data_IF_895843313987
#
_entry.id   IF_895843313987
#
_cell.length_a   1.000
_cell.length_b   1.000
_cell.length_c   1.000
_cell.angle_alpha   90.00
_cell.angle_beta   90.00
_cell.angle_gamma   90.00
#
_symmetry.space_group_name_H-M   'P 1'
#
loop_
_entity.id
_entity.type
_entity.pdbx_description
1 polymer ?
#
# COMPACT_ATOMS: atom_id res chain seq x y z
N UNK A 1 0.11 -1.92 22.09
CA UNK A 1 0.03 -1.56 20.45
C UNK A 1 -0.55 -2.47 20.08
N UNK A 2 -0.54 -4.12 19.79
CA UNK A 2 -1.22 -5.18 19.03
C UNK A 2 -2.47 -5.00 19.24
N UNK A 3 -3.56 -4.82 20.20
CA UNK A 3 -4.70 -4.59 20.90
C UNK A 3 -5.52 -3.45 19.85
N UNK A 4 -4.74 -2.37 20.31
CA UNK A 4 -4.84 -0.85 19.70
C UNK A 4 -4.97 -1.17 17.68
N UNK A 5 -4.05 -1.86 17.19
CA UNK A 5 -3.80 -1.70 15.75
C UNK A 5 -5.13 -3.25 15.66
N UNK A 6 -5.02 -4.30 16.59
CA UNK A 6 -6.27 -5.00 15.60
C UNK A 6 -7.85 -4.38 15.70
N UNK A 7 -7.77 -3.76 16.95
CA UNK A 7 -9.30 -3.25 16.82
C UNK A 7 -9.45 -1.95 15.82
N UNK A 8 -8.64 -0.87 15.30
CA UNK A 8 -8.05 -0.53 14.31
C UNK A 8 -8.17 -1.02 12.79
N UNK A 9 -7.06 -1.90 12.63
CA UNK A 9 -7.15 -2.96 11.46
C UNK A 9 -8.76 -3.51 11.42
N UNK A 10 -9.84 -3.86 12.46
CA UNK A 10 -11.20 -4.10 12.32
C UNK A 10 -12.14 -2.82 11.96
N UNK A 11 -11.54 -1.33 12.34
CA UNK A 11 -12.57 -0.87 11.37
C UNK A 11 -12.24 -0.84 9.98
N UNK A 12 -11.17 -0.50 9.84
CA UNK A 12 -10.70 -0.66 8.13
C UNK A 12 -11.04 -1.86 7.39
N UNK A 13 -10.79 -3.13 7.60
CA UNK A 13 -11.18 -4.37 6.93
C UNK A 13 -12.41 -5.28 7.49
N UNK A 14 -12.46 -5.08 8.54
CA UNK A 14 -13.76 -5.94 9.03
C UNK A 14 -14.26 -7.20 8.99
N UNK A 15 -12.71 -7.78 9.24
CA UNK A 15 -12.95 -8.98 9.38
C UNK A 15 -13.77 -10.14 10.47
N UNK A 16 -13.94 -11.09 10.27
CA UNK A 16 -14.78 -12.15 11.90
C UNK A 16 -14.17 -11.89 13.20
N UNK A 17 -14.83 -12.10 14.20
CA UNK A 17 -14.18 -11.78 15.64
C UNK A 17 -13.01 -13.42 15.28
N UNK A 18 -13.36 -14.34 14.51
CA UNK A 18 -12.35 -15.47 14.78
C UNK A 18 -10.91 -15.00 13.97
N UNK A 19 -10.74 -14.68 13.23
CA UNK A 19 -9.95 -13.97 12.62
C UNK A 19 -8.72 -13.16 13.35
N UNK A 20 -9.31 -12.26 14.33
CA UNK A 20 -9.09 -11.12 15.35
C UNK A 20 -8.44 -12.21 16.71
N UNK A 21 -9.55 -12.92 16.87
CA UNK A 21 -9.29 -14.06 18.23
C UNK A 21 -7.13 -14.68 17.99
N UNK A 22 -7.44 -15.19 16.55
CA UNK A 22 -6.46 -16.06 15.94
C UNK A 22 -5.42 -15.27 16.23
N UNK A 23 -5.22 -13.94 15.45
CA UNK A 23 -4.34 -13.24 14.61
C UNK A 23 -3.81 -12.13 15.70
N UNK A 24 -4.68 -11.49 16.42
CA UNK A 24 -4.42 -10.57 17.25
C UNK A 24 -3.35 -10.99 18.74
N UNK A 25 -3.11 -12.33 18.86
CA UNK A 25 -2.33 -12.96 20.07
C UNK A 25 -1.46 -14.11 19.46
N UNK A 26 -1.26 -13.91 18.13
CA UNK A 26 -0.10 -14.61 17.49
C UNK A 26 0.66 -13.83 17.37
N UNK A 27 2.16 -13.85 17.77
CA UNK A 27 3.68 -13.41 17.42
C UNK A 27 4.05 -13.23 16.60
N UNK A 28 3.77 -13.67 15.35
CA UNK A 28 4.58 -14.15 14.45
C UNK A 28 3.74 -13.27 13.21
N UNK A 29 1.73 -12.94 14.00
CA UNK A 29 1.21 -11.89 12.91
C UNK A 29 1.38 -10.49 13.34
N UNK A 30 1.67 -9.82 12.42
CA UNK A 30 1.39 -8.04 12.52
C UNK A 30 0.29 -7.41 11.79
N UNK A 31 -0.51 -7.18 11.95
CA UNK A 31 -1.69 -6.50 11.50
C UNK A 31 -1.81 -5.03 11.23
N UNK A 32 -0.93 -4.66 11.56
CA UNK A 32 0.17 -2.87 11.24
C UNK A 32 1.13 -2.56 11.85
N UNK A 33 1.67 -1.41 11.54
CA UNK A 33 3.01 -1.16 12.34
C UNK A 33 2.94 0.40 12.69
N UNK A 34 3.08 1.13 13.90
CA UNK A 34 3.16 2.37 14.31
C UNK A 34 4.44 3.11 13.39
N UNK A 35 3.67 3.86 13.20
CA UNK A 35 5.24 4.89 12.42
C UNK A 35 5.34 6.62 13.41
N UNK A 36 5.99 7.48 12.97
CA UNK A 36 6.05 8.66 13.51
C UNK A 36 4.81 9.62 12.42
N UNK A 37 4.37 8.92 11.55
CA UNK A 37 3.26 10.09 10.43
C UNK A 37 3.19 9.31 9.44
N UNK A 38 1.90 9.77 8.32
CA UNK A 38 1.90 9.08 7.37
C UNK A 38 3.08 9.15 6.33
N UNK A 39 4.08 9.90 5.82
CA UNK A 39 5.23 9.59 5.44
C UNK A 39 5.98 8.24 5.43
N UNK A 40 5.83 8.10 6.82
CA UNK A 40 7.08 6.31 7.10
C UNK A 40 5.56 5.77 7.03
N UNK A 41 4.48 5.40 7.36
CA UNK A 41 3.51 4.69 6.95
C UNK A 41 3.32 4.49 5.45
N UNK A 42 3.33 5.37 4.49
CA UNK A 42 3.58 5.45 3.30
C UNK A 42 4.50 4.68 2.55
N UNK A 43 5.97 4.59 3.35
CA UNK A 43 6.87 4.13 3.03
C UNK A 43 6.94 2.38 2.62
N UNK A 44 6.34 2.69 4.42
CA UNK A 44 6.39 1.20 4.88
C UNK A 44 5.42 -0.23 3.96
N UNK A 45 4.35 0.73 3.95
CA UNK A 45 3.47 -0.03 2.97
C UNK A 45 4.30 -0.15 1.52
N UNK A 46 4.86 0.75 0.75
CA UNK A 46 5.32 0.36 -0.35
C UNK A 46 6.69 -0.24 -0.36
N UNK A 47 7.55 -0.20 0.86
CA UNK A 47 8.59 -1.14 0.93
C UNK A 47 7.89 -2.71 0.94
N UNK A 48 6.93 -2.96 1.94
CA UNK A 48 6.03 -4.33 2.09
C UNK A 48 5.95 -4.70 0.24
N UNK A 49 5.07 -4.00 -0.64
CA UNK A 49 4.75 -4.06 -1.84
C UNK A 49 5.75 -4.57 -2.66
N UNK A 50 7.12 -3.75 -2.56
CA UNK A 50 8.11 -4.16 -2.99
C UNK A 50 8.81 -5.53 -2.84
N UNK A 51 9.03 -5.95 -1.45
CA UNK A 51 9.91 -6.83 -1.18
C UNK A 51 8.26 -8.55 -1.19
N UNK A 52 7.43 -8.17 -1.38
CA UNK A 52 6.28 -8.98 -2.41
C UNK A 52 6.74 -9.13 -3.30
N UNK A 53 6.32 -8.16 -4.21
CA UNK A 53 6.61 -8.16 -6.12
C UNK A 53 7.91 -8.94 -6.25
N UNK A 54 8.81 -8.16 -5.45
CA UNK A 54 10.35 -8.82 -5.93
C UNK A 54 11.47 -9.42 -5.27
N UNK A 55 10.81 -10.34 -4.79
CA UNK A 55 11.19 -11.71 -2.87
C UNK A 55 11.67 -12.76 -3.93
N UNK A 56 12.28 -13.42 -3.38
CA UNK A 56 12.67 -14.77 -3.98
C UNK A 56 11.16 -15.66 -3.84
N UNK A 57 11.43 -16.24 -5.52
CA UNK A 57 10.68 -17.38 -5.56
C UNK A 57 10.79 -18.71 -5.08
N UNK A 58 10.52 -18.36 -3.77
CA UNK A 58 10.69 -20.17 -2.85
C UNK A 58 9.96 -20.85 -3.68
N UNK A 59 10.09 -22.28 -3.88
CA UNK A 59 9.15 -23.33 -4.74
C UNK A 59 8.79 -24.22 -2.81
N UNK A 60 8.32 -23.18 -1.92
CA UNK A 60 7.92 -24.38 -0.53
C UNK A 60 9.51 -24.86 -0.09
N UNK A 61 10.74 -24.85 -0.47
CA UNK A 61 11.99 -25.65 0.09
C UNK A 61 12.49 -24.48 1.14
N UNK A 62 12.76 -23.17 0.89
CA UNK A 62 13.04 -22.22 1.37
C UNK A 62 14.06 -21.81 0.71
N UNK A 63 14.74 -21.91 -0.67
CA UNK A 63 15.52 -21.62 -1.57
C UNK A 63 14.62 -21.27 -3.09
N UNK A 64 14.96 -19.78 -3.26
CA UNK A 64 15.04 -19.34 -4.63
C UNK A 64 15.17 -20.41 -5.46
N UNK A 65 14.87 -20.83 -6.76
CA UNK A 65 15.34 -21.88 -7.58
C UNK A 65 16.64 -21.08 -9.01
N UNK A 66 16.59 -20.22 -8.57
CA UNK A 66 17.10 -18.80 -9.68
C UNK A 66 18.69 -18.58 -8.17
N UNK A 67 18.49 -18.73 -6.80
CA UNK A 67 20.32 -17.91 -6.17
C UNK A 67 19.84 -16.72 -6.01
N UNK A 68 18.52 -15.97 -6.14
CA UNK A 68 17.96 -14.49 -5.58
C UNK A 68 17.68 -14.73 -3.67
N UNK A 69 18.42 -14.01 -3.41
CA UNK A 69 18.44 -14.09 -1.76
C UNK A 69 17.18 -12.79 -1.76
N UNK A 70 16.96 -11.97 -2.92
CA UNK A 70 15.94 -10.77 -2.28
C UNK A 70 16.29 -9.42 -2.41
N UNK A 71 15.27 -8.50 -2.60
CA UNK A 71 15.65 -6.70 -2.77
C UNK A 71 16.68 -6.16 -1.69
N UNK A 72 16.80 -6.69 -0.47
CA UNK A 72 17.11 -6.37 0.56
C UNK A 72 18.89 -6.32 0.76
N UNK A 73 19.28 -7.83 -0.03
CA UNK A 73 20.62 -8.26 0.04
C UNK A 73 21.24 -7.92 -1.51
N UNK A 74 20.45 -7.94 -2.36
CA UNK A 74 20.68 -7.98 -3.56
C UNK A 74 20.24 -6.94 -4.51
N UNK A 75 19.47 -5.70 -3.98
CA UNK A 75 19.35 -4.36 -4.21
C UNK A 75 18.41 -4.32 -5.38
N UNK A 76 17.78 -3.08 -5.83
CA UNK A 76 16.76 -3.07 -6.64
C UNK A 76 16.67 -3.25 -8.06
N UNK A 77 18.89 -2.88 -8.51
CA UNK A 77 19.07 -3.33 -9.92
C UNK A 77 18.88 -5.07 -10.56
N UNK A 78 19.28 -6.04 -9.18
CA UNK A 78 19.70 -7.61 -9.02
C UNK A 78 17.95 -7.98 -9.11
N UNK A 79 17.19 -7.74 -8.40
CA UNK A 79 15.68 -7.51 -8.15
C UNK A 79 15.11 -7.90 -9.50
N UNK A 80 15.44 -6.37 -10.22
CA UNK A 80 14.18 -6.12 -11.84
C UNK A 80 14.86 -7.00 -12.71
N UNK A 81 16.46 -7.52 -12.36
CA UNK A 81 17.12 -8.11 -13.61
C UNK A 81 16.46 -9.54 -13.42
N UNK A 82 16.18 -10.13 -12.26
CA UNK A 82 16.05 -11.42 -12.01
C UNK A 82 14.81 -12.19 -12.35
N UNK A 83 13.84 -10.95 -12.19
CA UNK A 83 12.44 -11.40 -12.42
C UNK A 83 12.23 -10.56 -13.98
N UNK A 84 13.05 -10.03 -14.32
CA UNK A 84 12.95 -9.88 -16.07
C UNK A 84 12.07 -8.51 -16.36
N UNK A 85 12.23 -8.16 -15.19
CA UNK A 85 11.51 -6.23 -14.99
C UNK A 85 12.63 -5.42 -16.30
N UNK A 86 12.35 -4.42 -17.05
CA UNK A 86 13.28 -3.01 -17.23
C UNK A 86 12.91 -2.21 -15.89
N UNK A 87 12.29 -2.10 -15.35
CA UNK A 87 11.83 -1.10 -14.51
C UNK A 87 11.00 -1.34 -13.65
N UNK A 88 10.56 -0.44 -12.81
CA UNK A 88 9.57 -0.94 -11.75
C UNK A 88 9.35 1.05 -11.37
N UNK A 89 6.98 1.12 -11.72
CA UNK A 89 6.47 2.33 -11.44
C UNK A 89 5.95 2.42 -9.94
N UNK A 90 5.53 3.47 -9.80
CA UNK A 90 3.94 3.38 -8.80
C UNK A 90 2.99 4.47 -9.46
N UNK A 91 1.68 3.90 -9.68
CA UNK A 91 0.80 4.83 -9.94
C UNK A 91 -0.15 4.97 -8.77
N UNK A 92 -0.52 6.49 -9.40
CA UNK A 92 -2.23 6.99 -8.54
C UNK A 92 -2.08 8.27 -8.95
N UNK A 93 -3.24 8.93 -8.47
CA UNK A 93 -3.69 10.09 -8.60
C UNK A 93 -2.28 11.62 -8.66
N UNK A 94 -2.88 12.60 -9.56
CA UNK A 94 -1.90 13.70 -9.46
C UNK A 94 -1.44 14.18 -8.32
N UNK A 95 -2.95 14.00 -7.21
CA UNK A 95 -2.79 14.48 -6.06
C UNK A 95 -2.41 13.84 -4.89
N UNK A 96 -1.59 13.13 -5.43
CA UNK A 96 -0.63 12.05 -4.48
C UNK A 96 0.21 13.02 -3.63
N UNK A 97 0.20 12.77 -2.17
CA UNK A 97 0.51 13.48 -1.26
C UNK A 97 2.58 13.05 -1.94
N UNK A 98 3.74 13.83 -1.40
CA UNK A 98 4.73 14.05 -1.66
C UNK A 98 5.42 12.91 -1.11
N UNK A 99 5.08 12.19 -0.30
CA UNK A 99 5.51 10.78 0.30
C UNK A 99 5.04 9.67 -0.27
N UNK A 100 4.64 9.59 -1.18
CA UNK A 100 4.88 8.64 -2.35
C UNK A 100 5.54 8.65 -2.95
N UNK A 101 6.08 9.98 -3.77
CA UNK A 101 7.08 10.02 -4.54
C UNK A 101 8.63 10.12 -3.48
N UNK A 102 8.69 10.48 -2.66
CA UNK A 102 9.74 10.29 -1.74
C UNK A 102 9.94 8.46 -1.66
N UNK A 103 9.01 8.14 -1.40
CA UNK A 103 9.32 6.39 -0.54
C UNK A 103 9.76 5.97 -2.28
N UNK A 104 9.47 6.16 -3.30
CA UNK A 104 9.90 5.42 -4.84
C UNK A 104 11.59 6.32 -4.57
N UNK A 105 11.84 7.16 -4.59
CA UNK A 105 13.08 7.70 -4.08
C UNK A 105 14.31 6.74 -3.11
N UNK A 106 13.87 6.66 -2.57
CA UNK A 106 14.14 5.68 -1.35
C UNK A 106 14.02 4.69 -1.23
N UNK A 107 13.42 3.89 -1.74
CA UNK A 107 13.29 2.13 -2.23
C UNK A 107 14.07 1.88 -3.26
N UNK A 108 14.80 3.27 -3.96
CA UNK A 108 15.41 2.67 -4.96
C UNK A 108 15.15 3.06 -6.08
N UNK A 109 13.64 3.08 -6.31
CA UNK A 109 12.42 3.25 -8.10
C UNK A 109 13.16 4.33 -8.46
N UNK A 110 14.06 5.48 -7.99
CA UNK A 110 13.72 6.87 -8.55
C UNK A 110 12.19 7.44 -8.74
N UNK A 111 12.40 9.20 -8.13
CA UNK A 111 11.54 9.89 -8.40
C UNK A 111 10.16 9.94 -9.77
N UNK A 112 11.46 9.44 -11.02
CA UNK A 112 10.47 9.81 -12.16
C UNK A 112 9.53 8.15 -13.06
N UNK A 113 9.95 7.14 -11.55
CA UNK A 113 9.17 5.98 -11.28
C UNK A 113 7.72 6.02 -10.86
N UNK A 114 7.46 7.44 -10.48
CA UNK A 114 5.64 7.81 -10.09
C UNK A 114 5.12 8.29 -11.23
N UNK A 115 3.81 7.82 -12.03
CA UNK A 115 3.13 7.93 -12.85
C UNK A 115 1.88 8.89 -11.92
N UNK A 116 1.97 9.81 -12.42
CA UNK A 116 0.76 10.49 -11.93
C UNK A 116 -0.24 10.60 -13.27
N UNK A 117 -1.99 11.13 -12.48
CA UNK A 117 -2.59 10.17 -13.36
C UNK A 117 -3.67 11.26 -13.09
N UNK A 118 -4.07 12.05 -14.40
CA UNK A 118 -5.36 13.39 -13.99
C UNK A 118 -6.39 13.05 -13.37
N UNK A 119 -7.02 14.08 -12.17
CA UNK A 119 -8.03 13.82 -11.57
C UNK A 119 -9.18 14.11 -12.23
N UNK A 120 -10.61 14.04 -12.21
CA UNK A 120 -11.57 14.77 -12.82
C UNK A 120 -12.38 16.23 -11.61
N UNK A 121 -13.71 16.89 -12.31
CA UNK A 121 -13.74 18.20 -11.42
C UNK A 121 -14.27 17.70 -10.34
N UNK A 122 -14.34 16.63 -9.83
CA UNK A 122 -14.66 16.14 -8.52
C UNK A 122 -13.41 15.79 -7.79
N UNK A 123 -12.52 15.99 -8.36
CA UNK A 123 -10.99 15.78 -7.62
C UNK A 123 -10.26 14.05 -7.64
N UNK A 124 -11.00 13.65 -8.05
CA UNK A 124 -10.98 12.13 -8.31
C UNK A 124 -10.39 11.58 -9.34
N UNK A 125 -8.96 10.79 -9.37
CA UNK A 125 -8.36 10.10 -10.22
C UNK A 125 -9.44 9.38 -11.62
N UNK A 126 -8.62 9.94 -12.31
CA UNK A 126 -9.46 9.28 -14.00
C UNK A 126 -9.28 8.05 -14.09
N UNK A 127 -10.22 7.18 -13.68
CA UNK A 127 -9.74 5.67 -13.82
C UNK A 127 -9.48 4.90 -14.84
N UNK A 128 -10.19 5.58 -16.26
CA UNK A 128 -10.00 5.28 -17.70
C UNK A 128 -8.57 5.21 -17.84
N UNK A 129 -7.57 6.90 -17.77
CA UNK A 129 -6.39 7.02 -17.23
C UNK A 129 -5.31 6.10 -17.43
N UNK A 130 -6.39 5.84 -15.74
CA UNK A 130 -4.94 4.57 -14.80
C UNK A 130 -5.13 3.65 -15.89
N UNK A 131 -6.00 2.76 -16.27
CA UNK A 131 -5.99 1.47 -16.81
C UNK A 131 -5.41 1.58 -17.96
N UNK A 132 -4.95 2.52 -18.77
CA UNK A 132 -4.12 2.75 -20.24
C UNK A 132 -2.46 3.30 -19.52
N UNK A 133 -2.20 3.58 -18.62
CA UNK A 133 -0.92 3.47 -17.28
C UNK A 133 -0.73 2.19 -17.23
N UNK A 134 -1.35 1.65 -16.76
CA UNK A 134 -1.69 0.26 -16.86
C UNK A 134 -0.89 -0.28 -17.54
N UNK A 135 -1.55 -0.53 -18.84
CA UNK A 135 -1.25 -1.35 -19.93
C UNK A 135 -0.15 -0.82 -20.76
N UNK A 136 0.43 0.41 -20.48
CA UNK A 136 1.44 0.82 -20.98
C UNK A 136 2.45 0.46 -20.31
N UNK A 137 2.86 0.23 -18.73
CA UNK A 137 3.91 0.00 -17.86
C UNK A 137 4.16 -1.66 -18.21
N UNK A 138 2.62 -2.71 -18.54
CA UNK A 138 3.34 -4.04 -18.54
C UNK A 138 3.54 -4.27 -20.18
N UNK A 139 3.23 -3.54 -21.32
CA UNK A 139 3.63 -3.43 -22.81
C UNK A 139 5.26 -2.38 -22.51
N UNK A 140 6.01 -1.84 -22.18
CA UNK A 140 7.12 -1.44 -21.71
C UNK A 140 7.98 -2.69 -20.96
N UNK A 141 7.97 -3.64 -20.18
CA UNK A 141 8.46 -4.72 -19.48
C UNK A 141 8.30 -4.02 -18.08
N UNK A 142 7.54 -2.96 -17.53
CA UNK A 142 7.70 -2.04 -16.32
C UNK A 142 6.83 -2.62 -15.47
N UNK A 143 7.12 -3.61 -14.33
CA UNK A 143 6.93 -3.26 -12.81
C UNK A 143 5.91 -2.46 -12.23
N UNK A 144 4.75 -3.05 -12.48
CA UNK A 144 3.63 -1.91 -11.57
C UNK A 144 3.93 -2.47 -10.22
N UNK A 145 4.51 -1.72 -9.36
CA UNK A 145 4.88 -2.47 -8.34
C UNK A 145 3.46 -1.91 -7.07
N UNK A 146 2.79 -0.70 -6.94
CA UNK A 146 1.20 -0.33 -6.78
C UNK A 146 0.85 0.35 -7.49
N UNK A 147 -0.55 0.37 -6.89
CA UNK A 147 -1.71 1.47 -7.20
C UNK A 147 -1.78 2.26 -6.49
N UNK A 148 -1.46 3.65 -6.36
CA UNK A 148 -2.47 4.34 -5.13
C UNK A 148 -3.54 4.87 -4.99
N UNK A 149 -4.68 4.24 -4.04
CA UNK A 149 -6.07 4.94 -3.96
C UNK A 149 -5.75 6.15 -2.73
N UNK A 150 -6.78 7.44 -2.95
CA UNK A 150 -6.83 8.65 -2.16
C UNK A 150 -7.75 8.14 -1.13
N UNK A 151 -7.92 8.03 -0.27
CA UNK A 151 -9.14 8.19 0.84
C UNK A 151 -9.01 9.19 1.61
N UNK A 152 -9.31 10.77 0.92
CA UNK A 152 -9.08 11.93 1.50
C UNK A 152 -7.78 12.69 1.22
N UNK A 153 -7.56 13.27 -0.08
CA UNK A 153 -6.74 13.79 -0.67
C UNK A 153 -6.50 15.12 0.14
N UNK A 154 -5.20 15.49 0.26
CA UNK A 154 -4.28 16.69 1.39
C UNK A 154 -5.29 17.51 0.93
N UNK A 155 -5.49 18.33 -0.27
CA UNK A 155 -5.86 19.49 -0.72
C UNK A 155 -7.16 19.58 -0.52
N UNK A 156 -7.95 18.56 -1.18
CA UNK A 156 -9.34 18.68 -1.18
C UNK A 156 -10.21 17.67 -0.66
N UNK A 157 -9.51 16.60 0.28
CA UNK A 157 -10.64 15.67 0.77
C UNK A 157 -10.78 14.98 0.12
N UNK A 158 -11.10 14.85 -1.17
CA UNK A 158 -11.34 13.81 -2.26
C UNK A 158 -11.23 12.34 -1.58
N UNK A 159 -12.18 11.31 -2.16
CA UNK A 159 -12.35 10.08 -2.37
C UNK A 159 -12.03 9.64 -3.49
N UNK A 160 -11.04 8.81 -3.88
CA UNK A 160 -10.78 7.99 -5.36
C UNK A 160 -11.82 6.53 -5.10
N UNK A 161 -12.45 6.50 -6.18
CA UNK A 161 -13.50 5.50 -6.55
C UNK A 161 -12.24 3.79 -6.45
N UNK A 162 -12.01 3.56 -4.46
CA UNK A 162 -11.37 2.59 -4.23
C UNK A 162 -12.12 1.36 -4.49
N UNK A 163 -12.87 0.94 -5.05
CA UNK A 163 -13.37 -0.15 -5.60
C UNK A 163 -12.98 -0.44 -6.87
N UNK A 164 -12.91 0.52 -7.39
CA UNK A 164 -12.50 0.40 -9.00
C UNK A 164 -11.22 0.22 -9.02
N UNK A 165 -10.68 1.12 -8.19
CA UNK A 165 -8.71 0.69 -8.26
C UNK A 165 -8.66 -0.38 -7.83
N UNK A 166 -9.35 -0.90 -6.80
CA UNK A 166 -8.64 -2.48 -6.07
C UNK A 166 -8.92 -3.40 -7.19
N UNK A 167 -9.93 -2.98 -8.09
CA UNK A 167 -10.11 -4.11 -9.29
C UNK A 167 -8.84 -4.09 -10.42
N UNK A 168 -8.60 -2.49 -11.25
CA UNK A 168 -7.79 -2.77 -11.51
C UNK A 168 -6.27 -3.04 -11.19
N UNK A 169 -5.87 -3.21 -10.07
CA UNK A 169 -4.57 -3.48 -9.28
C UNK A 169 -4.43 -4.83 -9.54
N UNK A 170 -5.90 -5.85 -8.86
CA UNK A 170 -5.63 -6.56 -8.86
C UNK A 170 -5.60 -7.59 -10.57
N UNK A 171 -6.28 -6.77 -11.59
CA UNK A 171 -5.91 -7.58 -12.99
C UNK A 171 -4.62 -7.12 -13.68
N UNK A 172 -3.99 -6.12 -12.78
CA UNK A 172 -2.65 -6.22 -13.76
C UNK A 172 -1.66 -6.48 -12.49
N UNK A 173 -2.13 -7.46 -11.49
CA UNK A 173 -1.34 -7.69 -10.60
C UNK A 173 -0.01 -6.98 -9.78
N UNK A 174 -0.94 -5.83 -9.58
CA UNK A 174 -0.30 -4.80 -8.53
C UNK A 174 -1.01 -4.71 -7.56
N UNK A 175 0.29 -4.45 -6.44
CA UNK A 175 -0.28 -4.03 -4.43
C UNK A 175 -0.97 -3.02 -5.11
N UNK A 176 -2.60 -3.21 -3.75
CA UNK A 176 -3.22 -1.78 -4.16
C UNK A 176 -3.29 -1.20 -2.68
N UNK A 177 -2.32 -0.59 -2.74
CA UNK A 177 -2.41 0.98 -1.52
C UNK A 177 -3.48 1.87 -1.21
N UNK A 178 -3.79 1.94 -0.27
CA UNK A 178 -4.80 3.06 0.34
C UNK A 178 -4.08 4.06 1.19
N UNK A 179 -3.75 5.54 0.36
CA UNK A 179 -3.10 6.59 1.63
C UNK A 179 -4.56 7.20 2.03
N UNK A 180 -4.82 6.67 3.04
CA UNK A 180 -5.96 7.24 4.36
C UNK A 180 -5.90 8.00 5.29
N UNK A 181 -4.17 8.63 5.55
CA UNK A 181 -3.95 9.46 6.33
C UNK A 181 -4.69 10.27 7.10
N UNK A 182 -5.86 11.17 5.98
CA UNK A 182 -6.59 12.13 6.72
C UNK A 182 -7.85 11.76 6.85
N UNK A 183 -8.25 10.72 5.48
CA UNK A 183 -9.73 10.26 5.23
C UNK A 183 -9.75 8.82 6.24
N UNK A 184 -8.92 8.32 6.70
CA UNK A 184 -8.99 6.96 7.16
C UNK A 184 -10.15 6.93 8.51
N UNK A 185 -10.05 7.73 9.42
CA UNK A 185 -11.12 8.37 10.39
C UNK A 185 -12.51 8.66 10.22
N UNK A 186 -12.68 8.65 9.18
CA UNK A 186 -14.55 8.55 8.73
C UNK A 186 -14.73 7.43 8.63
N UNK A 187 -14.17 5.98 8.85
CA UNK A 187 -14.41 4.91 9.11
C UNK A 187 -15.27 4.39 10.35
N UNK A 188 -14.81 5.43 10.87
CA UNK A 188 -15.67 5.47 12.58
C UNK A 188 -17.09 6.15 12.70
N UNK A 189 -17.15 6.71 11.32
CA UNK A 189 -18.89 7.30 11.08
C UNK A 189 -19.60 6.71 10.06
N UNK A 190 -20.63 6.83 11.17
CA UNK A 190 -21.83 5.63 10.36
C UNK A 190 -22.55 6.37 9.21
N UNK A 191 -21.99 8.23 9.02
CA UNK A 191 -22.40 9.12 8.22
C UNK A 191 -21.68 8.65 6.63
N UNK A 192 -20.12 8.85 7.03
CA UNK A 192 -19.04 9.24 5.87
C UNK A 192 -18.40 7.88 5.60
N UNK A 193 -18.34 6.94 6.27
CA UNK A 193 -18.15 5.09 6.28
C UNK A 193 -18.10 5.28 4.51
N UNK A 194 -19.28 5.31 4.26
CA UNK A 194 -19.85 4.80 2.74
C UNK A 194 -18.63 5.30 1.35
N UNK A 195 -18.29 6.71 2.29
CA UNK A 195 -17.20 6.83 1.15
C UNK A 195 -15.90 6.17 0.95
N UNK A 196 -15.93 5.35 1.88
CA UNK A 196 -14.52 4.93 2.44
C UNK A 196 -14.61 3.14 1.01
N UNK A 197 -15.62 2.86 0.35
CA UNK A 197 -16.45 1.71 -0.21
C UNK A 197 -15.56 1.20 -1.17
N UNK A 198 -14.88 0.01 -0.73
CA UNK A 198 -13.39 -0.57 -1.32
C UNK A 198 -12.19 -0.11 -0.86
N UNK A 199 -12.09 0.38 0.55
CA UNK A 199 -11.25 0.24 1.14
C UNK A 199 -10.54 -1.14 1.93
N UNK A 200 -11.49 -1.77 2.43
CA UNK A 200 -11.41 -2.99 2.87
C UNK A 200 -10.50 -4.28 1.77
N UNK A 201 -10.81 -3.50 0.26
CA UNK A 201 -9.59 -4.41 -0.40
C UNK A 201 -8.70 -4.42 -0.57
N UNK A 202 -8.16 -3.04 -0.30
CA UNK A 202 -6.29 -2.53 -0.07
C UNK A 202 -5.75 -3.71 0.63
N UNK A 203 -4.43 -4.13 -0.27
CA UNK A 203 -3.66 -4.74 0.56
C UNK A 203 -2.66 -3.82 1.43
N UNK A 204 -2.82 -2.84 1.63
CA UNK A 204 -2.56 -1.74 2.59
C UNK A 204 -3.18 -0.21 2.95
N UNK A 205 -2.77 -0.16 4.12
CA UNK A 205 -3.96 1.14 4.25
C UNK A 205 -2.89 2.08 5.13
N UNK A 206 -2.46 3.32 5.17
CA UNK A 206 -2.40 4.03 5.53
C UNK A 206 -3.12 5.21 6.70
N UNK A 207 -3.12 5.64 8.17
CA UNK A 207 -3.86 6.21 8.54
C UNK A 207 -2.84 6.80 10.04
N UNK A 208 -3.58 8.12 9.97
CA UNK A 208 -2.71 9.38 11.00
C UNK A 208 -3.69 9.45 11.72
N UNK A 209 -3.04 8.74 13.56
CA UNK A 209 -4.07 9.05 14.86
C UNK A 209 -3.83 10.34 14.48
N UNK A 210 -2.87 11.44 14.51
CA UNK A 210 -2.44 12.60 14.90
C UNK A 210 -3.66 13.63 13.92
N UNK A 211 -3.95 13.04 12.95
CA UNK A 211 -5.10 13.71 11.92
C UNK A 211 -7.00 13.89 12.08
N UNK A 212 -7.25 13.21 12.08
CA UNK A 212 -8.79 13.33 11.92
C UNK A 212 -9.43 12.58 13.08
N UNK A 213 -8.20 12.13 13.72
CA UNK A 213 -8.17 10.93 15.29
C UNK A 213 -8.11 11.97 16.49
N UNK A 214 -7.24 12.73 16.60
CA UNK A 214 -7.23 14.01 18.10
C UNK A 214 -6.26 13.13 18.42
N UNK A 215 -5.04 12.64 18.03
CA UNK A 215 -4.36 11.93 18.67
C UNK A 215 -2.88 13.06 18.82
N UNK A 216 -1.97 12.89 19.76
CA UNK A 216 -0.13 13.93 19.53
C UNK A 216 -0.09 13.87 18.28
N UNK A 217 1.19 14.51 17.80
CA UNK A 217 1.92 14.14 16.67
C UNK A 217 2.62 12.84 16.81
N UNK A 218 3.06 12.36 16.30
CA UNK A 218 3.63 10.89 16.32
C UNK A 218 2.80 9.87 16.28
N UNK A 219 2.09 9.88 15.46
CA UNK A 219 0.77 8.71 15.47
C UNK A 219 0.38 8.39 13.92
N UNK A 220 1.22 7.76 12.60
CA UNK A 220 0.78 7.19 11.58
C UNK A 220 0.56 5.79 11.82
N UNK A 221 0.33 4.86 11.16
CA UNK A 221 -0.26 3.40 10.82
C UNK A 221 0.18 3.09 10.04
N UNK A 222 0.90 1.70 9.36
CA UNK A 222 0.18 0.96 7.84
C UNK A 222 -0.46 -0.20 8.30
N UNK A 223 -1.74 -0.53 7.76
CA UNK A 223 -1.94 -1.59 8.17
C UNK A 223 -1.81 -2.84 6.92
N UNK A 224 -1.98 -3.93 7.19
CA UNK A 224 -1.61 -4.97 6.49
C UNK A 224 -3.09 -5.92 5.94
N UNK A 225 -3.44 -6.15 5.13
CA UNK A 225 -5.08 -6.72 4.89
C UNK A 225 -4.16 -8.11 5.20
N UNK A 226 -2.82 -8.81 4.78
CA UNK A 226 -2.37 -10.14 4.66
C UNK A 226 -1.50 -9.99 5.72
N UNK A 227 -1.65 -10.79 7.42
CA UNK A 227 -0.26 -10.99 7.75
C UNK A 227 1.04 -11.15 7.01
N UNK A 228 0.95 -11.80 5.63
CA UNK A 228 2.44 -12.08 5.12
C UNK A 228 3.23 -11.14 4.85
N UNK A 229 2.16 -9.75 4.70
CA UNK A 229 2.83 -8.52 4.07
C UNK A 229 3.82 -8.22 4.88
N UNK A 230 3.77 -8.13 6.30
CA UNK A 230 4.07 -7.52 7.18
C UNK A 230 5.99 -8.57 7.47
N UNK A 231 5.70 -9.97 6.82
CA UNK A 231 7.18 -9.97 6.88
C UNK A 231 8.00 -9.56 5.55
N UNK A 232 7.30 -9.24 4.69
CA UNK A 232 7.97 -8.49 3.41
C UNK A 232 8.60 -7.40 4.14
N UNK A 233 7.59 -6.49 5.10
CA UNK A 233 7.82 -5.27 5.66
C UNK A 233 9.40 -5.13 6.84
N UNK A 234 9.44 -6.59 7.05
CA UNK A 234 10.70 -6.96 8.11
C UNK A 234 10.78 -8.05 8.44
N UNK A 235 12.08 -8.53 7.45
CA UNK A 235 12.33 -9.68 7.32
C UNK A 235 13.06 -10.21 8.32
N UNK A 236 13.53 -9.24 9.16
CA UNK A 236 14.26 -9.78 10.34
C UNK A 236 13.66 -9.92 11.80
N UNK A 237 12.25 -9.54 12.02
CA UNK A 237 11.41 -9.92 12.66
C UNK A 237 11.72 -11.55 13.51
#
# INVERSE_FOLDING_TARGET
EREAMAQLHRVVYGFDGRFYERRARDPGCVLGTFASGGTAANLTALWAARNRALGPKTDGTGTDGGGFAGVEEEGMHAALKHHGYEGAAIVGSALLHYSVGKAAGVLGLGSRSLIEIPYDDEFRVRTDLMERALEDCKNRGILVLAVVGLAGATETGSVDDLRTLAALARKHGAHFHVDAAWGGPLAFSRRHRPLLDGIELADTVTLDGHKQLYMPMGCGMCFYRDPELCRAASPTA
#
